data_IF_216172461998
#
_entry.id   IF_216172461998
#
_cell.length_a   1.000
_cell.length_b   1.000
_cell.length_c   1.000
_cell.angle_alpha   90.00
_cell.angle_beta   90.00
_cell.angle_gamma   90.00
#
_symmetry.space_group_name_H-M   'P 1'
#
loop_
_entity.id
_entity.type
_entity.pdbx_description
1 polymer ?
#
# COMPACT_ATOMS: atom_id res chain seq x y z
N UNK A 1 -13.96 2.18 -9.13
CA UNK A 1 -12.69 3.19 -9.46
C UNK A 1 -12.28 3.42 -11.03
N UNK A 2 -11.48 4.23 -11.40
CA UNK A 2 -10.79 4.43 -12.41
C UNK A 2 -9.99 5.53 -12.42
N UNK A 3 -8.80 5.61 -13.70
CA UNK A 3 -8.18 6.43 -13.83
C UNK A 3 -8.39 7.86 -13.12
N UNK A 4 -9.18 8.66 -13.65
CA UNK A 4 -9.55 9.89 -13.26
C UNK A 4 -9.76 10.23 -11.74
N UNK A 5 -10.59 9.22 -11.09
CA UNK A 5 -10.85 9.31 -9.99
C UNK A 5 -9.80 8.98 -8.84
N UNK A 6 -9.07 8.18 -9.31
CA UNK A 6 -7.46 8.22 -8.43
C UNK A 6 -6.95 9.82 -8.43
N UNK A 7 -7.02 10.78 -9.54
CA UNK A 7 -6.06 11.67 -9.64
C UNK A 7 -7.38 12.64 -9.12
N UNK A 8 -8.23 13.16 -9.03
CA UNK A 8 -8.69 13.76 -8.54
C UNK A 8 -9.03 13.98 -6.90
N UNK A 9 -9.13 12.38 -6.20
CA UNK A 9 -8.71 12.47 -5.13
C UNK A 9 -7.35 13.12 -4.98
N UNK A 10 -6.26 12.94 -5.10
CA UNK A 10 -5.05 13.26 -4.73
C UNK A 10 -4.81 14.62 -5.29
N UNK A 11 -5.66 15.56 -6.29
CA UNK A 11 -5.79 17.13 -6.38
C UNK A 11 -6.53 17.61 -5.72
N UNK A 12 -7.45 16.81 -4.99
CA UNK A 12 -8.31 17.10 -3.84
C UNK A 12 -7.32 17.59 -2.36
N UNK A 13 -6.52 16.51 -2.25
CA UNK A 13 -5.92 16.38 -1.08
C UNK A 13 -4.65 17.68 -1.46
N UNK A 14 -4.19 17.46 -2.36
CA UNK A 14 -3.46 18.97 -2.80
C UNK A 14 -3.87 20.07 -2.41
N UNK A 15 -4.81 20.60 -2.69
CA UNK A 15 -5.87 21.41 -2.49
C UNK A 15 -5.95 21.60 -0.56
N UNK A 16 -6.14 20.92 -0.16
CA UNK A 16 -6.91 20.68 1.39
C UNK A 16 -4.83 20.85 2.20
N UNK A 17 -4.26 20.09 1.25
CA UNK A 17 -2.78 20.74 2.17
C UNK A 17 -2.21 22.44 1.51
N UNK A 18 -2.56 22.72 1.06
CA UNK A 18 -2.19 24.03 0.03
C UNK A 18 -3.05 24.99 1.00
N UNK A 19 -4.07 24.82 1.62
CA UNK A 19 -4.93 25.68 2.04
C UNK A 19 -4.92 25.50 4.21
N UNK A 20 -3.35 24.64 4.11
CA UNK A 20 -3.05 24.58 5.69
C UNK A 20 -3.61 24.32 6.80
N UNK A 21 -4.67 23.27 6.43
CA UNK A 21 -5.36 22.32 6.98
C UNK A 21 -5.05 20.85 7.55
N UNK A 22 -3.91 20.66 6.37
CA UNK A 22 -2.97 19.77 7.06
C UNK A 22 -1.60 19.99 7.16
N UNK A 23 -0.83 20.08 7.96
CA UNK A 23 0.49 20.31 8.35
C UNK A 23 1.48 19.04 8.33
N UNK A 24 0.88 18.05 8.10
CA UNK A 24 1.93 16.90 8.25
C UNK A 24 2.18 16.28 6.73
N UNK A 25 3.42 15.89 6.54
CA UNK A 25 3.62 15.37 5.84
C UNK A 25 3.17 14.45 4.67
N UNK A 26 2.35 14.54 3.00
CA UNK A 26 2.08 14.26 2.43
C UNK A 26 3.07 13.51 1.16
N UNK A 27 2.84 12.44 1.08
CA UNK A 27 3.39 11.87 -0.70
C UNK A 27 2.37 11.34 -1.44
N UNK A 28 1.83 12.29 -2.23
CA UNK A 28 1.27 12.12 -3.22
C UNK A 28 1.96 11.02 -4.42
N UNK A 29 1.20 10.17 -4.97
CA UNK A 29 1.08 9.36 -6.46
C UNK A 29 1.32 10.40 -7.60
N UNK A 30 1.48 9.10 -8.51
CA UNK A 30 1.23 10.18 -10.01
C UNK A 30 2.11 8.84 -11.08
N UNK A 31 1.11 9.34 -12.38
CA UNK A 31 1.83 8.42 -13.56
C UNK A 31 1.18 6.81 -13.83
N UNK A 32 1.56 6.64 -12.13
CA UNK A 32 1.28 4.95 -12.19
C UNK A 32 -0.47 4.43 -12.42
N UNK A 33 -1.35 5.14 -12.21
CA UNK A 33 -2.91 4.82 -12.22
C UNK A 33 -3.38 3.46 -13.11
N UNK A 34 -2.91 3.37 -14.52
CA UNK A 34 -3.37 2.39 -15.28
C UNK A 34 -2.31 1.02 -14.91
N UNK A 35 -1.26 1.31 -14.47
CA UNK A 35 -0.56 -0.06 -14.20
C UNK A 35 -0.95 -0.56 -12.54
N UNK A 36 -1.39 0.61 -11.55
CA UNK A 36 -2.48 0.25 -10.35
C UNK A 36 -3.32 -0.41 -10.97
N UNK A 37 -4.44 -0.59 -11.85
CA UNK A 37 -5.60 -0.37 -12.10
C UNK A 37 -6.08 -1.95 -12.65
N UNK A 38 -4.66 -2.38 -13.35
CA UNK A 38 -4.17 -3.49 -14.47
C UNK A 38 -3.83 -4.75 -12.82
N UNK A 39 -2.74 -3.88 -11.89
CA UNK A 39 -2.41 -4.83 -11.16
C UNK A 39 -4.11 -5.26 -9.84
N UNK A 40 -4.50 -4.38 -9.18
CA UNK A 40 -5.57 -4.55 -8.51
C UNK A 40 -6.66 -5.36 -8.66
N UNK A 41 -6.61 -5.46 -10.40
CA UNK A 41 -7.46 -6.81 -11.00
C UNK A 41 -7.36 -7.87 -10.39
N UNK A 42 -6.13 -8.53 -10.22
CA UNK A 42 -5.56 -9.43 -10.06
C UNK A 42 -5.29 -9.82 -8.54
N UNK A 43 -6.31 -8.68 -7.48
CA UNK A 43 -5.87 -8.66 -6.13
C UNK A 43 -7.60 -9.29 -5.53
N UNK A 44 -7.81 -10.07 -4.98
CA UNK A 44 -9.21 -10.48 -4.16
C UNK A 44 -9.04 -9.47 -3.28
N UNK A 45 -9.86 -7.83 -3.34
CA UNK A 45 -10.24 -7.08 -2.32
C UNK A 45 -10.56 -7.71 -1.27
N UNK A 46 -11.58 -8.31 -1.11
CA UNK A 46 -12.09 -9.07 -0.32
C UNK A 46 -11.13 -9.82 1.20
N UNK A 47 -10.58 -10.72 0.43
CA UNK A 47 -9.17 -11.55 1.37
C UNK A 47 -7.90 -11.20 1.30
N UNK A 48 -7.54 -10.50 -0.29
CA UNK A 48 -5.98 -10.47 0.22
C UNK A 48 -5.51 -9.06 1.02
N UNK A 49 -4.78 -9.63 1.75
CA UNK A 49 -3.81 -7.96 2.08
C UNK A 49 -2.98 -7.47 1.19
N UNK A 50 -3.00 -6.29 1.43
CA UNK A 50 -2.37 -4.83 0.91
C UNK A 50 -1.77 -4.60 1.91
N UNK A 51 -0.14 -4.22 1.76
CA UNK A 51 0.51 -3.62 2.43
C UNK A 51 1.55 -2.39 1.46
N UNK A 52 1.95 -1.37 2.05
CA UNK A 52 2.07 -0.39 0.95
C UNK A 52 2.99 0.44 1.99
N UNK A 53 3.66 1.29 1.15
CA UNK A 53 4.48 2.32 1.96
C UNK A 53 4.12 3.66 2.17
N UNK A 54 4.27 5.23 2.28
CA UNK A 54 4.16 6.41 2.54
C UNK A 54 3.04 6.88 1.03
N UNK A 55 3.49 6.34 -0.18
CA UNK A 55 2.70 6.74 -1.18
C UNK A 55 1.59 5.66 -1.57
N UNK A 56 0.55 5.75 -0.25
CA UNK A 56 -0.12 4.46 0.28
C UNK A 56 -1.61 4.98 -0.99
N UNK A 57 -2.58 6.04 -1.16
CA UNK A 57 -3.63 6.66 -1.08
C UNK A 57 -4.51 6.29 -2.04
N UNK A 58 -3.53 5.84 -3.63
CA UNK A 58 -4.32 5.03 -4.58
C UNK A 58 -4.48 3.45 -4.37
N UNK A 59 -3.45 2.86 -3.63
CA UNK A 59 -3.46 1.69 -2.89
C UNK A 59 -4.82 1.36 -1.82
N UNK A 60 -5.06 2.07 -1.20
CA UNK A 60 -5.99 2.10 -0.11
C UNK A 60 -7.33 2.30 -1.29
N UNK A 61 -7.79 3.56 -1.57
CA UNK A 61 -8.69 3.61 -2.91
C UNK A 61 -9.35 2.29 -3.79
N UNK A 62 -8.66 1.51 -4.01
CA UNK A 62 -8.16 0.40 -5.23
C UNK A 62 -8.82 -0.88 -4.05
N UNK A 63 -8.03 -1.13 -2.92
CA UNK A 63 -8.52 -1.66 -2.02
C UNK A 63 -9.76 -1.64 -1.48
N UNK A 64 -10.76 -0.75 -1.91
CA UNK A 64 -11.81 -0.66 -1.26
C UNK A 64 -12.35 0.42 -0.32
N UNK A 65 -11.11 0.88 0.58
CA UNK A 65 -11.45 2.13 1.61
C UNK A 65 -12.18 3.38 0.85
N UNK A 66 -13.34 3.71 1.58
CA UNK A 66 -14.40 4.50 1.52
C UNK A 66 -13.12 6.35 1.20
N UNK A 67 -13.78 6.81 0.32
CA UNK A 67 -12.92 7.85 -0.20
C UNK A 67 -12.71 8.89 0.96
N UNK A 68 -13.75 9.21 1.61
CA UNK A 68 -14.33 10.07 2.99
C UNK A 68 -13.23 9.88 4.07
N UNK A 69 -13.32 8.34 4.38
CA UNK A 69 -12.88 7.98 5.73
C UNK A 69 -11.07 8.29 5.60
N UNK A 70 -10.46 8.30 4.29
CA UNK A 70 -9.40 8.37 3.86
C UNK A 70 -8.75 9.89 4.01
N UNK A 71 -9.68 10.85 3.52
CA UNK A 71 -9.47 12.20 3.46
C UNK A 71 -9.59 12.50 5.26
N UNK A 72 -10.50 11.81 6.26
CA UNK A 72 -10.33 12.17 7.50
C UNK A 72 -9.39 11.91 7.97
N UNK A 73 -8.30 10.41 7.61
CA UNK A 73 -7.77 10.00 8.17
C UNK A 73 -6.02 11.15 8.01
N UNK A 74 -6.44 11.37 6.38
CA UNK A 74 -4.74 12.10 5.84
C UNK A 74 -5.05 13.77 6.51
N UNK A 75 -6.25 14.06 6.80
CA UNK A 75 -6.59 15.29 7.65
C UNK A 75 -5.53 15.62 9.24
N UNK A 76 -5.95 14.20 9.54
CA UNK A 76 -5.59 14.01 11.06
C UNK A 76 -3.88 13.80 10.98
N UNK A 77 -3.56 14.22 10.18
CA UNK A 77 -1.86 14.06 9.93
C UNK A 77 -1.57 12.22 9.31
N UNK A 78 -2.63 11.26 9.42
CA UNK A 78 -2.22 10.01 9.29
C UNK A 78 -1.87 9.62 7.80
N UNK A 79 -1.29 10.75 7.07
CA UNK A 79 -1.56 10.17 5.43
C UNK A 79 -0.65 9.12 4.96
N UNK A 80 0.56 9.13 5.83
CA UNK A 80 1.51 7.81 6.02
C UNK A 80 1.70 6.89 6.25
N UNK A 81 0.76 6.80 7.48
CA UNK A 81 0.26 5.27 8.18
C UNK A 81 -1.04 5.05 8.41
N UNK A 82 -2.02 4.71 7.21
CA UNK A 82 -2.84 3.97 7.02
C UNK A 82 -3.28 2.69 7.73
N UNK A 83 -3.80 2.36 8.38
CA UNK A 83 -4.48 1.06 9.16
C UNK A 83 -6.01 0.96 8.98
N UNK A 84 -6.36 0.28 7.87
CA UNK A 84 -7.63 -0.33 8.28
C UNK A 84 -7.83 -1.95 7.73
N UNK A 85 -8.57 -2.46 9.09
CA UNK A 85 -8.84 -3.81 9.33
C UNK A 85 -9.24 -4.62 9.00
N UNK A 86 -10.64 -3.72 8.23
CA UNK A 86 -11.67 -4.09 7.61
C UNK A 86 -11.34 -4.31 6.34
N UNK A 87 -10.77 -3.75 5.94
CA UNK A 87 -9.92 -3.93 4.23
C UNK A 87 -8.58 -4.64 3.76
N UNK A 88 -8.42 -5.07 5.49
CA UNK A 88 -7.02 -5.88 4.99
C UNK A 88 -5.83 -4.88 4.59
N UNK A 89 -5.58 -3.55 5.02
CA UNK A 89 -4.87 -2.94 4.34
C UNK A 89 -4.18 -2.37 5.57
N UNK A 90 -2.60 -2.02 5.22
CA UNK A 90 -1.71 -1.35 6.08
C UNK A 90 -0.58 -0.87 5.43
N UNK A 91 -0.49 0.45 5.75
CA UNK A 91 0.81 1.27 5.22
C UNK A 91 1.98 1.48 6.04
N UNK A 92 3.35 1.64 6.27
CA UNK A 92 3.94 2.38 6.82
C UNK A 92 5.27 3.58 6.33
N UNK A 93 5.49 4.51 7.04
CA UNK A 93 6.19 5.47 6.27
C UNK A 93 7.53 5.19 6.46
N UNK A 94 8.17 3.70 7.32
CA UNK A 94 9.54 3.32 7.29
C UNK A 94 10.13 2.46 5.50
N UNK A 95 10.98 2.83 5.55
CA UNK A 95 11.49 2.67 4.62
C UNK A 95 12.33 0.89 4.68
N UNK A 96 11.70 0.26 3.85
CA UNK A 96 12.00 -1.26 4.16
C UNK A 96 11.07 -1.91 5.51
N UNK A 97 11.02 -1.02 6.19
CA UNK A 97 9.76 -1.49 7.41
C UNK A 97 8.38 -2.23 7.22
N UNK A 98 7.39 -2.13 6.36
CA UNK A 98 6.83 -3.14 5.98
C UNK A 98 7.13 -4.32 5.22
N UNK A 99 8.25 -4.86 4.21
CA UNK A 99 8.96 -5.93 4.38
C UNK A 99 8.63 -7.10 5.24
N UNK A 100 9.25 -7.32 6.85
CA UNK A 100 9.28 -7.78 7.58
C UNK A 100 7.97 -8.45 8.19
N UNK A 101 7.43 -7.04 8.29
CA UNK A 101 6.09 -7.05 8.75
C UNK A 101 4.58 -8.27 7.41
N UNK A 102 4.88 -7.94 6.18
CA UNK A 102 4.29 -8.82 5.76
C UNK A 102 4.76 -10.21 5.40
N UNK A 103 5.96 -10.68 5.54
CA UNK A 103 6.35 -11.98 5.85
C UNK A 103 6.06 -12.36 7.34
N UNK A 104 5.75 -11.99 8.30
CA UNK A 104 5.09 -12.59 9.62
C UNK A 104 3.93 -12.36 8.98
N UNK A 105 2.84 -11.90 8.60
CA UNK A 105 1.45 -11.93 8.04
C UNK A 105 1.36 -13.16 7.38
N UNK A 106 2.37 -13.07 6.03
CA UNK A 106 2.38 -14.21 5.01
C UNK A 106 2.74 -15.50 5.41
N UNK A 107 3.46 -15.54 6.67
CA UNK A 107 3.57 -16.75 7.37
C UNK A 107 2.64 -17.38 8.16
N UNK A 108 1.83 -16.28 8.65
CA UNK A 108 0.65 -16.39 9.53
C UNK A 108 -0.60 -17.19 8.53
N UNK A 109 -0.39 -16.62 7.37
CA UNK A 109 -1.62 -17.18 6.80
C UNK A 109 -1.65 -18.08 5.84
N UNK A 110 -0.06 -18.61 5.79
CA UNK A 110 0.09 -19.98 5.13
C UNK A 110 -0.23 -21.16 6.56
N UNK A 111 0.20 -20.94 7.52
CA UNK A 111 -0.07 -22.45 9.05
C UNK A 111 -1.24 -22.08 9.26
N UNK A 112 -2.11 -20.84 8.74
CA UNK A 112 -3.69 -20.98 9.02
C UNK A 112 -4.08 -21.95 7.72
N UNK A 113 -3.41 -22.58 6.72
CA UNK A 113 -3.83 -22.73 5.40
C UNK A 113 -5.07 -21.85 4.58
N UNK A 114 -4.90 -20.52 4.98
CA UNK A 114 -6.06 -19.94 4.40
C UNK A 114 -5.38 -19.33 2.91
N UNK A 115 -6.60 -19.49 1.83
CA UNK A 115 -6.35 -19.18 0.54
C UNK A 115 -6.56 -17.95 0.36
N UNK A 116 -5.30 -16.94 0.45
CA UNK A 116 -5.69 -15.35 0.47
C UNK A 116 -4.03 -15.32 0.37
N UNK A 117 -3.82 -13.85 -0.18
CA UNK A 117 -2.52 -13.69 -0.80
C UNK A 117 -2.23 -11.87 0.04
N UNK A 118 -0.88 -12.29 0.46
CA UNK A 118 -0.37 -10.94 0.80
C UNK A 118 0.47 -9.72 -0.35
N UNK A 119 0.42 -8.93 -0.41
CA UNK A 119 0.54 -7.98 -1.65
C UNK A 119 1.17 -6.97 -1.05
N UNK A 120 2.13 -7.20 -1.45
CA UNK A 120 3.40 -5.90 -0.46
C UNK A 120 4.11 -4.56 -1.47
N UNK A 121 3.88 -3.50 -1.68
CA UNK A 121 3.70 -2.15 -2.81
C UNK A 121 4.97 -1.29 -1.86
N UNK A 122 6.19 -1.40 -3.09
CA UNK A 122 7.32 -0.79 -2.18
C UNK A 122 7.52 -0.17 -3.27
N UNK A 123 9.01 0.58 -3.21
CA UNK A 123 9.69 1.85 -4.02
C UNK A 123 10.49 1.02 -4.68
N UNK A 124 11.23 1.32 -5.64
CA UNK A 124 12.69 1.18 -6.28
C UNK A 124 13.90 1.01 -5.45
N UNK A 125 13.75 2.38 -4.74
CA UNK A 125 14.94 2.18 -3.70
C UNK A 125 14.67 1.37 -2.32
N UNK A 126 13.73 1.09 -1.98
CA UNK A 126 13.32 -0.02 -1.03
C UNK A 126 13.86 -1.32 -1.57
N UNK A 127 13.60 -1.50 -2.61
CA UNK A 127 13.51 -2.97 -3.81
C UNK A 127 15.15 -2.91 -3.28
N UNK A 128 16.00 -1.65 -3.57
CA UNK A 128 17.38 -2.27 -3.24
C UNK A 128 18.42 -2.42 -2.02
N UNK A 129 17.65 -2.36 -0.95
CA UNK A 129 17.58 -2.49 0.55
C UNK A 129 17.80 -3.77 0.66
N UNK A 130 19.18 -4.35 1.33
CA UNK A 130 19.15 -5.64 2.30
C UNK A 130 18.07 -6.57 2.80
N UNK A 131 17.26 -5.53 3.49
CA UNK A 131 15.96 -6.06 4.10
C UNK A 131 14.99 -6.66 3.00
N UNK A 132 15.06 -6.19 1.71
CA UNK A 132 14.08 -6.80 1.03
C UNK A 132 14.82 -8.02 0.69
N UNK A 133 16.40 -8.30 0.14
CA UNK A 133 16.70 -9.31 -0.73
C UNK A 133 16.86 -10.62 0.54
N UNK A 134 17.03 -10.24 2.18
CA UNK A 134 17.09 -11.38 2.70
C UNK A 134 15.53 -11.70 3.00
N UNK A 135 14.20 -11.21 2.94
CA UNK A 135 12.94 -11.45 3.38
C UNK A 135 12.63 -11.95 2.19
N UNK A 136 12.98 -11.30 0.95
CA UNK A 136 12.62 -11.98 -0.46
C UNK A 136 12.83 -13.54 -0.39
N UNK A 137 14.09 -14.06 -0.13
CA UNK A 137 14.89 -15.47 -0.13
C UNK A 137 14.44 -16.04 1.02
N UNK A 138 13.78 -15.59 2.04
CA UNK A 138 13.03 -16.20 3.05
C UNK A 138 12.11 -16.51 2.38
N UNK A 139 11.42 -15.38 2.14
CA UNK A 139 9.83 -16.10 1.51
C UNK A 139 9.61 -16.59 -0.04
N UNK A 140 10.69 -17.39 -0.67
CA UNK A 140 10.89 -18.11 -1.52
C UNK A 140 11.52 -19.50 -0.71
N UNK A 141 12.32 -19.52 0.36
CA UNK A 141 12.32 -20.64 0.80
C UNK A 141 11.01 -21.41 1.41
N UNK A 142 10.77 -20.96 2.28
CA UNK A 142 9.40 -20.83 3.17
C UNK A 142 8.07 -20.87 1.95
N UNK A 143 8.09 -20.89 0.52
CA UNK A 143 6.69 -20.91 0.09
C UNK A 143 5.52 -20.29 0.78
N UNK A 144 5.88 -18.93 0.65
CA UNK A 144 5.00 -17.88 1.64
C UNK A 144 3.56 -17.20 0.40
N UNK A 145 2.69 -17.18 0.54
CA UNK A 145 2.08 -16.77 -0.20
C UNK A 145 1.80 -15.26 -0.51
N UNK A 146 2.94 -14.48 -0.74
CA UNK A 146 3.10 -13.09 -0.55
C UNK A 146 3.55 -12.68 -1.94
N UNK A 147 3.29 -11.72 -2.21
CA UNK A 147 3.43 -11.22 -3.50
C UNK A 147 4.06 -9.24 -3.40
N UNK A 148 4.96 -9.70 -4.30
CA UNK A 148 6.00 -7.74 -4.10
C UNK A 148 5.53 -7.36 -5.44
N UNK A 149 5.69 -5.89 -5.55
CA UNK A 149 5.15 -5.18 -6.67
C UNK A 149 6.26 -3.56 -6.35
N UNK A 150 6.78 -3.66 -7.03
CA UNK A 150 7.93 -2.56 -7.22
C UNK A 150 7.59 -1.58 -7.73
N UNK A 151 6.81 -0.18 -7.74
CA UNK A 151 7.05 0.87 -8.09
C UNK A 151 8.20 1.73 -8.22
N UNK A 152 8.20 2.07 -9.80
CA UNK A 152 9.58 2.69 -10.35
C UNK A 152 9.02 3.58 -10.80
N UNK A 153 9.28 4.65 -9.90
CA UNK A 153 9.41 6.36 -10.50
C UNK A 153 10.25 7.26 -11.14
N UNK A 154 11.40 6.60 -11.49
CA UNK A 154 12.31 7.07 -12.31
C UNK A 154 13.49 7.56 -11.06
#
# INVERSE_FOLDING_TARGET
MNKQKLINFELDIKKIYESGKNKAPIHLSGNNESQLLKIFKKINNKDDWVLSTWRNHYHALLKGIPEDWLKKQIIKGRSMGIINKKHKFYSSAIVGGIIPIAIGLAKSVKLKKEKIKVWVFIGDMTFETGIFHECYKYSKNHNLPIKFVVEDNG
#
